data_IF_656742858098
#
_entry.id   IF_656742858098
#
_cell.length_a   1.000
_cell.length_b   1.000
_cell.length_c   1.000
_cell.angle_alpha   90.00
_cell.angle_beta   90.00
_cell.angle_gamma   90.00
#
_symmetry.space_group_name_H-M   'P 1'
#
loop_
_entity.id
_entity.type
_entity.pdbx_description
1 polymer ?
#
# COMPACT_ATOMS: atom_id res chain seq x y z
N UNK A 1 -20.06 -5.48 -36.03
CA UNK A 1 -20.28 -4.23 -34.61
C UNK A 1 -19.77 -4.16 -33.69
N UNK A 2 -17.97 -3.29 -34.45
CA UNK A 2 -17.17 -3.13 -33.69
C UNK A 2 -17.49 -2.11 -32.80
N UNK A 3 -17.65 -2.17 -31.16
CA UNK A 3 -17.77 -1.20 -30.40
C UNK A 3 -16.41 -0.93 -29.55
N UNK A 4 -15.71 -0.02 -30.79
CA UNK A 4 -15.36 1.35 -29.85
C UNK A 4 -15.49 1.73 -28.80
N UNK A 5 -15.74 0.96 -27.50
CA UNK A 5 -15.85 2.16 -26.31
C UNK A 5 -14.81 3.52 -26.29
N UNK A 6 -15.22 4.58 -26.13
CA UNK A 6 -14.23 5.78 -26.58
C UNK A 6 -13.46 5.42 -24.73
N UNK A 7 -12.18 5.88 -24.98
CA UNK A 7 -10.81 5.84 -24.28
C UNK A 7 -11.31 6.73 -22.45
N UNK A 8 -12.24 7.57 -23.06
CA UNK A 8 -12.86 8.48 -21.71
C UNK A 8 -13.78 7.44 -21.14
N UNK A 9 -14.30 6.84 -21.37
CA UNK A 9 -15.19 5.92 -21.34
C UNK A 9 -15.14 4.62 -20.35
N UNK A 10 -13.92 4.29 -20.84
CA UNK A 10 -13.02 3.11 -20.45
C UNK A 10 -11.88 3.61 -18.83
N UNK A 11 -11.26 4.93 -19.27
CA UNK A 11 -11.03 5.70 -18.09
C UNK A 11 -11.80 5.44 -16.71
N UNK A 12 -13.10 6.46 -17.45
CA UNK A 12 -14.00 6.71 -16.34
C UNK A 12 -14.52 5.09 -15.37
N UNK A 13 -15.20 4.42 -16.24
CA UNK A 13 -15.60 3.14 -15.41
C UNK A 13 -14.28 2.81 -14.58
N UNK A 14 -12.88 2.29 -15.40
CA UNK A 14 -12.06 1.73 -14.28
C UNK A 14 -11.78 2.93 -13.19
N UNK A 15 -11.65 4.05 -13.46
CA UNK A 15 -11.74 5.16 -12.24
C UNK A 15 -13.01 5.33 -11.52
N UNK A 16 -14.20 4.75 -11.91
CA UNK A 16 -15.25 4.26 -10.87
C UNK A 16 -15.51 3.03 -10.35
N UNK A 17 -14.89 2.53 -10.86
CA UNK A 17 -14.06 0.42 -10.54
C UNK A 17 -13.71 0.66 -9.10
N UNK A 18 -12.58 1.61 -9.56
CA UNK A 18 -11.18 1.56 -7.91
C UNK A 18 -12.00 2.84 -6.71
N UNK A 19 -12.63 3.91 -7.78
CA UNK A 19 -14.01 4.31 -6.00
C UNK A 19 -14.74 3.59 -5.83
N UNK A 20 -14.81 2.48 -6.51
CA UNK A 20 -15.85 1.65 -6.50
C UNK A 20 -15.57 0.67 -4.91
N UNK A 21 -13.78 0.03 -5.46
CA UNK A 21 -13.11 -0.65 -4.47
C UNK A 21 -12.87 0.03 -3.72
N UNK A 22 -12.36 1.48 -3.41
CA UNK A 22 -11.96 2.15 -1.85
C UNK A 22 -13.71 2.43 -1.21
N UNK A 23 -14.82 2.51 -1.80
CA UNK A 23 -16.25 2.72 -1.36
C UNK A 23 -16.91 1.35 -1.29
N UNK A 24 -16.19 0.23 -1.44
CA UNK A 24 -17.24 -1.19 -1.43
C UNK A 24 -16.12 -1.93 -0.97
N UNK A 25 -14.73 -1.75 -0.21
CA UNK A 25 -14.17 -2.45 0.65
C UNK A 25 -15.61 -2.36 1.81
N UNK A 26 -16.09 -3.32 2.22
CA UNK A 26 -17.32 -3.01 2.90
C UNK A 26 -16.46 -2.86 4.00
N UNK A 27 -16.96 -1.21 4.76
CA UNK A 27 -17.28 -1.27 6.26
C UNK A 27 -17.82 -2.09 6.82
N UNK A 28 -17.79 -3.24 6.73
CA UNK A 28 -18.66 -4.15 7.51
C UNK A 28 -18.39 -3.95 8.86
N UNK A 29 -19.53 -3.05 9.33
CA UNK A 29 -20.22 -3.32 10.51
C UNK A 29 -20.31 -4.23 10.78
N UNK A 30 -19.99 -5.19 11.09
CA UNK A 30 -19.81 -6.61 11.29
C UNK A 30 -20.75 -6.10 13.04
N UNK A 31 -21.93 -5.74 13.24
CA UNK A 31 -22.53 -5.49 14.47
C UNK A 31 -22.19 -7.50 14.88
N UNK A 32 -21.49 -7.94 15.50
CA UNK A 32 -21.59 -9.59 15.89
C UNK A 32 -21.81 -9.89 17.70
N UNK A 33 -23.02 -10.12 17.57
CA UNK A 33 -22.52 -10.46 19.45
C UNK A 33 -21.60 -11.40 19.17
N UNK A 34 -20.46 -11.43 20.35
CA UNK A 34 -19.69 -12.19 20.88
C UNK A 34 -20.49 -13.59 20.57
N UNK A 35 -20.28 -14.52 19.67
CA UNK A 35 -19.90 -16.36 20.09
C UNK A 35 -18.96 -16.49 20.62
N UNK A 36 -19.09 -16.72 21.86
CA UNK A 36 -18.16 -16.86 23.00
C UNK A 36 -17.51 -18.70 23.03
N UNK A 37 -16.55 -18.68 22.10
CA UNK A 37 -15.95 -19.93 22.46
C UNK A 37 -14.45 -20.13 22.95
N UNK A 38 -14.37 -20.13 24.52
CA UNK A 38 -13.52 -21.50 25.01
C UNK A 38 -12.58 -20.89 24.95
N UNK A 39 -11.98 -20.32 25.95
CA UNK A 39 -10.53 -19.97 27.20
C UNK A 39 -11.76 -20.37 28.29
N UNK A 40 -11.74 -21.14 28.61
CA UNK A 40 -11.81 -21.42 30.34
C UNK A 40 -10.85 -21.21 30.64
N UNK A 41 -10.46 -20.08 31.61
CA UNK A 41 -9.83 -20.58 32.83
C UNK A 41 -10.15 -20.17 33.79
N UNK A 42 -10.48 -20.61 34.83
CA UNK A 42 -10.85 -20.59 36.36
C UNK A 42 -10.37 -18.91 36.49
N UNK A 43 -11.51 -18.10 37.26
CA UNK A 43 -11.45 -17.53 38.48
C UNK A 43 -10.57 -18.23 39.47
N UNK A 44 -9.06 -17.42 39.53
CA UNK A 44 -8.50 -17.79 40.63
C UNK A 44 -8.10 -16.73 41.42
N UNK A 45 -8.70 -16.97 42.67
CA UNK A 45 -8.30 -15.61 43.69
C UNK A 45 -6.60 -15.95 44.10
N UNK A 46 -6.24 -14.87 43.73
CA UNK A 46 -5.10 -14.22 44.73
C UNK A 46 -4.39 -13.37 43.27
N UNK A 47 -4.52 -12.15 43.50
CA UNK A 47 -4.64 -11.00 42.76
C UNK A 47 -5.15 -10.52 41.36
N UNK A 48 -6.31 -10.39 41.35
CA UNK A 48 -7.40 -10.59 40.31
C UNK A 48 -7.43 -8.70 39.90
N UNK A 49 -6.87 -8.53 38.76
CA UNK A 49 -7.09 -7.45 37.98
C UNK A 49 -8.50 -8.21 37.06
N UNK A 50 -9.36 -7.00 37.26
CA UNK A 50 -10.35 -6.92 36.03
C UNK A 50 -9.98 -6.91 34.32
N UNK A 51 -10.29 -8.07 33.91
CA UNK A 51 -10.52 -8.06 32.31
C UNK A 51 -11.16 -6.37 31.95
N UNK A 52 -9.96 -5.79 30.97
CA UNK A 52 -8.49 -6.73 30.15
C UNK A 52 -7.14 -6.32 30.36
N UNK A 53 -7.79 -5.39 32.06
CA UNK A 53 -5.87 -5.80 32.43
C UNK A 53 -5.75 -6.68 33.22
N UNK A 54 -4.30 -6.58 33.48
CA UNK A 54 -3.57 -8.29 33.66
C UNK A 54 -2.34 -8.10 34.82
N UNK A 55 -2.36 -8.63 35.24
CA UNK A 55 -1.58 -8.52 37.00
C UNK A 55 0.08 -8.59 36.62
N UNK A 56 0.32 -7.65 36.94
CA UNK A 56 2.12 -7.72 36.90
C UNK A 56 2.78 -8.64 37.62
N UNK A 57 2.15 -9.40 38.63
CA UNK A 57 2.80 -10.49 39.03
C UNK A 57 3.01 -11.95 38.46
N UNK A 58 1.87 -11.82 37.47
CA UNK A 58 1.61 -12.86 36.52
C UNK A 58 2.41 -12.62 35.44
N UNK A 59 3.24 -11.88 35.61
CA UNK A 59 3.64 -11.43 34.10
C UNK A 59 5.63 -11.84 34.28
N UNK A 60 5.80 -11.69 35.44
CA UNK A 60 7.45 -11.75 35.92
C UNK A 60 8.28 -10.38 35.77
N UNK A 61 7.47 -9.48 35.20
CA UNK A 61 8.18 -8.23 35.37
C UNK A 61 8.37 -7.23 36.43
N UNK A 62 9.19 -6.59 36.26
CA UNK A 62 9.37 -5.17 37.79
C UNK A 62 8.49 -4.46 37.47
N UNK A 63 8.62 -3.71 38.68
CA UNK A 63 7.78 -2.46 38.90
C UNK A 63 8.37 -1.08 38.16
N UNK A 64 9.19 -0.95 37.51
CA UNK A 64 10.32 0.02 37.24
C UNK A 64 9.80 0.43 35.99
N UNK A 65 9.42 0.00 35.24
CA UNK A 65 10.04 0.23 33.90
C UNK A 65 8.45 0.73 32.80
N UNK A 66 7.10 0.81 33.49
CA UNK A 66 5.54 0.85 32.79
C UNK A 66 4.61 2.22 33.30
N UNK A 67 4.47 3.00 32.47
CA UNK A 67 3.70 4.36 32.25
C UNK A 67 2.28 3.69 32.33
N UNK A 68 1.89 2.57 31.85
CA UNK A 68 0.30 1.86 32.01
C UNK A 68 0.11 0.80 33.09
N UNK A 69 0.43 1.03 34.51
CA UNK A 69 -0.03 0.51 35.02
C UNK A 69 0.13 0.92 36.36
N UNK A 70 -1.32 0.37 37.14
CA UNK A 70 -1.71 1.06 38.17
C UNK A 70 -1.95 0.49 39.26
N UNK A 71 -1.69 0.80 40.74
CA UNK A 71 -2.14 -0.81 41.08
C UNK A 71 -1.67 -2.14 41.31
N UNK A 72 -0.54 -2.53 40.43
CA UNK A 72 -0.29 -3.49 40.36
C UNK A 72 -0.99 -4.32 38.94
N UNK A 73 -1.37 -3.41 38.37
CA UNK A 73 -2.77 -3.99 37.17
C UNK A 73 -1.87 -2.88 35.93
N UNK A 74 -2.49 -4.14 34.60
CA UNK A 74 -1.37 -3.34 33.92
C UNK A 74 -2.29 -3.47 32.31
N UNK A 75 -2.49 -2.71 31.39
CA UNK A 75 -2.67 -2.52 29.71
C UNK A 75 -2.09 -3.53 29.54
N UNK A 76 -3.15 -4.15 28.72
CA UNK A 76 -2.81 -5.78 28.10
C UNK A 76 -2.33 -5.24 26.56
N UNK A 77 -1.09 -5.52 26.13
CA UNK A 77 -0.66 -5.24 24.49
C UNK A 77 -1.66 -5.66 23.23
N UNK A 78 -1.99 -5.15 22.37
CA UNK A 78 -1.94 -3.54 22.02
C UNK A 78 -2.67 -2.57 23.16
N UNK A 79 -2.04 -2.21 23.55
CA UNK A 79 -2.72 -1.13 24.30
C UNK A 79 -4.39 -0.08 23.65
N UNK A 80 -4.07 0.32 22.39
CA UNK A 80 -4.94 0.87 22.22
C UNK A 80 -6.53 -0.28 21.62
N UNK A 81 -6.41 -1.60 22.14
CA UNK A 81 -7.19 -2.26 21.92
C UNK A 81 -8.15 -2.87 23.18
N UNK A 82 -7.58 -2.32 24.15
CA UNK A 82 -8.56 -2.15 25.52
C UNK A 82 -9.23 -1.13 25.82
N UNK A 83 -9.45 -0.21 24.58
CA UNK A 83 -10.37 0.99 24.61
C UNK A 83 -11.19 0.47 23.75
N UNK A 84 -10.91 -0.30 22.65
CA UNK A 84 -12.36 -0.17 21.97
C UNK A 84 -13.01 -1.56 22.52
N UNK A 85 -13.89 -2.33 21.79
CA UNK A 85 -15.11 -3.02 21.94
C UNK A 85 -14.42 -4.37 21.52
N UNK A 86 -14.78 -5.46 22.14
CA UNK A 86 -13.63 -6.54 22.30
C UNK A 86 -13.52 -7.17 20.99
N UNK A 87 -12.60 -7.45 20.16
CA UNK A 87 -12.39 -8.33 18.96
C UNK A 87 -12.47 -6.87 17.65
N UNK A 88 -13.20 -5.94 18.12
CA UNK A 88 -13.77 -5.28 16.93
C UNK A 88 -12.24 -4.53 16.35
N UNK A 89 -11.44 -4.46 16.40
CA UNK A 89 -10.00 -4.10 15.67
C UNK A 89 -9.50 -4.78 14.49
N UNK A 90 -9.17 -6.43 15.78
CA UNK A 90 -8.82 -7.66 15.50
C UNK A 90 -9.78 -8.00 14.12
N UNK A 91 -10.58 -7.74 14.74
CA UNK A 91 -11.32 -8.86 13.12
C UNK A 91 -11.47 -8.00 11.87
N UNK A 92 -11.08 -6.34 12.13
CA UNK A 92 -10.84 -5.93 10.92
C UNK A 92 -9.25 -6.31 10.41
N UNK A 93 -8.45 -5.87 11.06
CA UNK A 93 -7.26 -6.32 10.31
C UNK A 93 -7.05 -7.70 9.94
N UNK A 94 -7.62 -9.02 10.63
CA UNK A 94 -7.82 -10.29 9.78
C UNK A 94 -8.37 -9.63 8.16
N UNK A 95 -9.74 -9.42 8.40
CA UNK A 95 -10.54 -9.22 7.20
C UNK A 95 -9.35 -8.45 5.96
N UNK A 96 -8.86 -7.54 6.46
CA UNK A 96 -7.62 -6.80 5.79
C UNK A 96 -6.69 -7.28 5.36
N UNK A 97 -5.74 -8.46 6.49
CA UNK A 97 -5.09 -9.36 6.08
C UNK A 97 -5.47 -10.44 4.48
N UNK A 98 -6.79 -11.00 4.94
CA UNK A 98 -7.40 -11.72 3.61
C UNK A 98 -6.88 -11.06 2.41
N UNK A 99 -7.37 -9.61 2.42
CA UNK A 99 -7.51 -8.73 0.86
C UNK A 99 -5.88 -8.89 0.60
N UNK A 100 -4.87 -8.45 1.80
CA UNK A 100 -3.95 -8.01 1.31
C UNK A 100 -2.98 -9.64 0.75
N UNK A 101 -3.37 -10.61 1.64
CA UNK A 101 -3.32 -11.72 0.52
C UNK A 101 -3.29 -12.03 -0.73
N UNK A 102 -4.62 -11.59 -1.05
CA UNK A 102 -5.36 -11.24 -2.50
C UNK A 102 -4.07 -10.60 -3.24
N UNK A 103 -4.11 -9.46 -2.74
CA UNK A 103 -3.23 -8.41 -3.87
C UNK A 103 -1.98 -9.29 -4.28
N UNK A 104 -1.36 -9.75 -2.92
CA UNK A 104 -0.11 -10.44 -2.91
C UNK A 104 0.10 -11.12 -3.99
N UNK A 105 -1.00 -12.23 -4.34
CA UNK A 105 -1.03 -13.03 -5.95
C UNK A 105 -1.83 -12.44 -6.55
N UNK A 106 -2.41 -11.53 -6.62
CA UNK A 106 -2.63 -10.33 -8.16
C UNK A 106 -1.10 -10.03 -8.59
N UNK A 107 -0.43 -9.47 -7.99
CA UNK A 107 0.98 -8.78 -7.94
C UNK A 107 2.00 -9.99 -8.64
N UNK A 108 1.70 -10.98 -7.87
CA UNK A 108 2.77 -12.06 -8.31
C UNK A 108 2.77 -13.15 -9.60
N UNK A 109 0.87 -12.16 -10.17
CA UNK A 109 0.65 -13.01 -11.53
C UNK A 109 1.59 -11.70 -12.77
N UNK A 110 1.56 -10.56 -12.00
CA UNK A 110 1.89 -9.76 -13.24
C UNK A 110 3.46 -9.75 -13.65
N UNK A 111 3.87 -10.20 -12.42
CA UNK A 111 5.89 -10.23 -12.45
C UNK A 111 5.57 -11.18 -12.98
N UNK A 112 5.38 -12.94 -12.71
CA UNK A 112 5.60 -13.88 -13.56
C UNK A 112 5.28 -13.85 -15.05
N UNK A 113 4.46 -12.84 -15.20
CA UNK A 113 4.13 -12.29 -16.70
C UNK A 113 5.25 -11.52 -17.31
N UNK A 114 5.66 -10.35 -16.69
CA UNK A 114 7.19 -9.61 -17.17
C UNK A 114 7.85 -10.61 -17.17
N UNK A 115 7.90 -11.29 -16.41
CA UNK A 115 9.34 -11.89 -15.81
C UNK A 115 9.52 -13.46 -17.09
N UNK A 116 8.25 -14.25 -17.85
CA UNK A 116 8.01 -14.82 -18.71
C UNK A 116 7.97 -14.27 -19.95
N UNK A 117 7.59 -13.30 -19.87
CA UNK A 117 7.28 -13.40 -21.85
C UNK A 117 8.43 -11.88 -22.10
N UNK A 118 9.25 -12.70 -23.02
CA UNK A 118 10.54 -12.24 -23.83
C UNK A 118 10.42 -10.74 -24.17
N UNK A 119 8.83 -10.31 -24.56
CA UNK A 119 8.86 -8.70 -25.15
C UNK A 119 8.87 -7.66 -23.88
N UNK A 120 9.04 -8.29 -22.06
CA UNK A 120 8.91 -7.68 -21.55
C UNK A 120 10.10 -7.40 -20.48
N UNK A 121 11.27 -7.42 -21.31
CA UNK A 121 12.75 -7.42 -20.50
C UNK A 121 13.01 -6.51 -21.24
N UNK A 122 12.84 -5.32 -21.62
CA UNK A 122 13.29 -4.56 -22.39
C UNK A 122 13.01 -3.14 -21.82
N UNK A 123 13.71 -1.66 -21.81
CA UNK A 123 13.03 -0.96 -21.56
C UNK A 123 12.48 0.15 -22.59
N UNK A 124 11.10 0.41 -22.11
CA UNK A 124 11.02 0.60 -20.28
C UNK A 124 9.89 -0.17 -20.07
N UNK A 125 10.25 -1.37 -20.27
CA UNK A 125 8.92 -2.37 -19.19
C UNK A 125 9.72 -2.76 -18.11
N UNK A 126 11.37 -3.36 -17.96
CA UNK A 126 12.10 -3.59 -16.88
C UNK A 126 11.88 -2.52 -16.07
N UNK A 127 11.72 -1.13 -15.89
CA UNK A 127 11.07 -0.18 -14.82
C UNK A 127 9.47 -0.46 -14.72
N UNK A 128 8.62 -0.65 -15.12
CA UNK A 128 7.78 -1.62 -14.59
C UNK A 128 7.78 -2.54 -13.71
N UNK A 129 8.56 -3.65 -14.39
CA UNK A 129 9.27 -5.08 -13.82
C UNK A 129 9.20 -4.34 -12.54
N UNK A 130 10.58 -3.68 -12.26
CA UNK A 130 11.09 -3.54 -10.87
C UNK A 130 10.13 -2.78 -9.88
N UNK A 131 9.05 -1.72 -10.77
CA UNK A 131 8.13 -1.35 -9.83
C UNK A 131 7.11 -2.18 -9.45
N UNK A 132 6.56 -3.25 -9.83
CA UNK A 132 6.19 -4.46 -9.35
C UNK A 132 6.48 -5.37 -8.47
N UNK A 133 8.06 -5.53 -8.24
CA UNK A 133 8.11 -6.85 -7.71
C UNK A 133 8.58 -5.70 -6.74
N UNK A 134 8.43 -4.58 -6.48
CA UNK A 134 8.59 -3.42 -4.85
C UNK A 134 7.05 -3.60 -4.66
N UNK A 135 6.40 -3.46 -5.04
CA UNK A 135 4.96 -3.79 -4.60
C UNK A 135 4.59 -5.27 -4.28
N UNK A 136 5.05 -6.14 -4.98
CA UNK A 136 5.29 -7.93 -4.48
C UNK A 136 5.93 -7.84 -3.23
N UNK A 137 7.03 -7.32 -2.97
CA UNK A 137 7.91 -6.96 -1.43
C UNK A 137 6.56 -6.31 -0.55
N UNK A 138 6.17 -4.83 -0.94
CA UNK A 138 5.21 -4.22 0.11
C UNK A 138 4.27 -5.20 0.32
N UNK A 139 3.40 -5.75 -0.51
CA UNK A 139 2.53 -6.33 -0.09
C UNK A 139 2.50 -8.15 0.84
N UNK A 140 3.80 -8.45 0.25
CA UNK A 140 4.62 -9.69 1.49
C UNK A 140 4.19 -9.42 2.72
N UNK A 141 4.67 -8.15 2.98
CA UNK A 141 4.52 -8.50 4.80
C UNK A 141 3.68 -8.62 5.73
N UNK A 142 2.40 -8.88 4.61
CA UNK A 142 1.12 -9.50 5.46
C UNK A 142 1.95 -10.63 6.03
N UNK A 143 2.63 -11.93 5.20
CA UNK A 143 2.75 -12.77 5.74
C UNK A 143 3.97 -12.86 7.39
N UNK A 144 4.15 -11.61 7.57
CA UNK A 144 5.02 -11.43 8.74
C UNK A 144 3.98 -11.71 9.90
N UNK A 145 2.60 -10.93 9.88
CA UNK A 145 1.73 -11.29 11.00
C UNK A 145 0.18 -12.46 10.41
N UNK A 146 0.33 -13.25 9.53
CA UNK A 146 -0.63 -14.11 9.15
C UNK A 146 -1.15 -15.21 10.38
N UNK A 147 -2.29 -14.71 10.48
CA UNK A 147 -2.70 -15.83 11.62
C UNK A 147 -3.11 -14.80 13.08
N UNK A 148 -1.75 -14.67 13.49
CA UNK A 148 -1.95 -14.28 14.64
C UNK A 148 -1.13 -12.76 14.63
N UNK A 149 -1.45 -11.39 15.15
CA UNK A 149 -1.04 -9.96 14.70
C UNK A 149 -0.40 -9.34 15.70
N UNK A 150 -0.93 -10.07 16.63
CA UNK A 150 -0.49 -9.88 18.21
C UNK A 150 1.63 -10.35 18.26
N UNK A 151 1.81 -11.18 17.47
CA UNK A 151 3.55 -11.64 17.33
C UNK A 151 4.35 -10.69 16.40
N UNK A 152 3.78 -9.38 15.94
CA UNK A 152 4.63 -8.37 15.58
C UNK A 152 4.23 -6.66 16.53
N UNK A 153 3.09 -6.99 17.04
CA UNK A 153 2.63 -5.66 17.51
C UNK A 153 3.25 -5.81 19.28
N UNK A 154 3.19 -7.18 19.63
CA UNK A 154 3.87 -6.97 21.06
C UNK A 154 5.32 -8.17 21.45
N UNK A 155 6.08 -7.61 22.59
CA UNK A 155 6.87 -8.19 22.71
C UNK A 155 6.71 -9.13 23.78
N UNK A 156 6.23 -8.77 24.51
CA UNK A 156 5.43 -9.39 25.90
C UNK A 156 3.54 -8.87 26.30
N UNK A 157 3.58 -9.84 27.25
CA UNK A 157 1.79 -9.42 26.98
C UNK A 157 1.63 -8.19 27.52
N UNK A 158 2.37 -7.24 28.42
CA UNK A 158 2.24 -6.04 28.51
C UNK A 158 3.07 -4.97 27.36
N UNK A 159 3.98 -5.51 27.02
CA UNK A 159 4.87 -4.51 26.67
C UNK A 159 4.91 -4.56 24.55
N UNK A 160 4.82 -3.41 24.36
CA UNK A 160 4.70 -2.98 22.84
C UNK A 160 5.78 -3.50 22.26
N UNK A 161 5.67 -3.71 21.23
CA UNK A 161 6.82 -4.64 20.24
C UNK A 161 7.79 -3.21 19.77
N UNK A 162 9.00 -3.15 19.55
CA UNK A 162 10.22 -2.28 19.51
C UNK A 162 11.34 -3.44 18.71
N UNK A 163 11.89 -2.97 17.73
CA UNK A 163 12.91 -3.24 17.17
C UNK A 163 14.26 -4.26 18.06
N UNK A 164 14.17 -3.54 19.28
CA UNK A 164 15.22 -3.88 20.20
C UNK A 164 14.42 -5.46 20.84
N UNK A 165 13.28 -5.41 21.39
CA UNK A 165 12.77 -6.50 21.84
C UNK A 165 12.43 -7.34 21.26
N UNK A 166 11.38 -7.35 19.98
CA UNK A 166 11.19 -7.62 19.38
C UNK A 166 11.38 -8.04 17.63
N UNK A 167 12.44 -9.32 17.30
CA UNK A 167 13.08 -9.64 16.13
C UNK A 167 11.80 -9.33 14.86
N UNK A 168 10.56 -10.11 14.88
CA UNK A 168 9.93 -9.90 13.42
C UNK A 168 9.60 -8.32 13.81
N UNK A 169 9.10 -7.78 14.65
CA UNK A 169 8.69 -6.48 14.22
C UNK A 169 9.79 -5.39 13.75
N UNK A 170 11.20 -6.11 13.87
CA UNK A 170 12.80 -5.16 13.69
C UNK A 170 12.60 -5.77 11.43
N UNK A 171 12.77 -6.50 11.53
CA UNK A 171 12.69 -7.40 10.01
C UNK A 171 11.15 -6.70 9.01
N UNK A 172 9.91 -7.01 10.00
CA UNK A 172 9.14 -6.91 9.03
C UNK A 172 9.31 -5.05 8.79
N UNK A 173 9.34 -4.04 9.84
CA UNK A 173 9.36 -2.45 9.70
C UNK A 173 10.54 -2.49 8.89
N UNK A 174 11.76 -2.71 8.39
CA UNK A 174 12.67 -2.75 7.68
C UNK A 174 12.25 -2.70 6.45
N UNK A 175 11.76 -4.21 6.44
CA UNK A 175 10.77 -4.66 4.71
C UNK A 175 9.86 -3.89 4.80
N UNK A 176 9.19 -3.22 5.14
CA UNK A 176 7.90 -2.20 4.60
C UNK A 176 8.73 -1.06 4.82
N UNK A 177 9.90 -0.34 5.33
CA UNK A 177 10.80 1.43 5.15
C UNK A 177 10.90 1.14 3.42
N UNK A 178 11.79 -0.56 3.64
CA UNK A 178 12.54 -0.43 2.07
C UNK A 178 11.81 -0.97 0.60
N UNK A 179 10.87 -1.21 0.71
CA UNK A 179 9.75 -1.41 -0.33
C UNK A 179 8.58 -0.37 -0.76
N UNK A 180 8.41 0.35 0.30
CA UNK A 180 7.72 1.72 0.33
C UNK A 180 8.22 3.03 -0.28
N UNK A 181 10.13 2.75 -0.23
CA UNK A 181 10.81 4.14 -0.74
C UNK A 181 11.05 3.31 -1.89
N UNK A 182 11.04 2.01 -2.39
CA UNK A 182 11.50 1.19 -3.66
C UNK A 182 10.51 2.07 -4.84
N UNK A 183 9.19 1.50 -3.82
CA UNK A 183 7.52 1.58 -4.87
C UNK A 183 7.79 3.01 -5.18
N UNK A 184 7.93 4.44 -4.46
CA UNK A 184 7.61 5.46 -4.62
C UNK A 184 8.96 6.18 -5.79
N UNK A 185 10.41 5.63 -5.91
CA UNK A 185 11.15 6.51 -6.42
C UNK A 185 11.26 5.31 -7.92
N UNK A 186 10.97 3.92 -8.07
CA UNK A 186 10.28 3.63 -9.26
C UNK A 186 9.39 4.46 -9.95
N UNK A 187 8.36 4.31 -9.07
CA UNK A 187 7.22 5.21 -9.62
C UNK A 187 7.78 6.77 -10.05
N UNK A 188 8.63 7.40 -9.30
CA UNK A 188 9.30 8.58 -10.00
C UNK A 188 9.62 8.84 -11.41
N UNK A 189 10.72 7.64 -11.38
CA UNK A 189 11.52 7.40 -12.20
C UNK A 189 10.41 7.00 -13.30
N UNK A 190 9.76 6.52 -13.48
CA UNK A 190 8.74 6.19 -14.56
C UNK A 190 8.09 7.35 -15.38
N UNK A 191 7.59 8.01 -14.14
CA UNK A 191 6.61 9.18 -14.50
C UNK A 191 8.18 10.31 -15.01
N UNK A 192 9.50 10.43 -14.76
CA UNK A 192 10.81 11.06 -15.30
C UNK A 192 10.60 10.53 -16.58
N UNK A 193 10.96 9.25 -16.65
CA UNK A 193 11.07 8.64 -17.95
C UNK A 193 10.09 9.28 -19.18
N UNK A 194 8.90 9.35 -18.68
CA UNK A 194 7.76 9.67 -19.63
C UNK A 194 7.53 10.81 -20.30
N UNK A 195 8.13 12.23 -18.51
CA UNK A 195 8.11 13.03 -19.30
C UNK A 195 9.04 13.68 -19.90
N UNK A 196 10.20 12.95 -19.72
CA UNK A 196 11.63 13.42 -20.80
C UNK A 196 11.25 12.70 -22.18
N UNK A 197 11.04 11.78 -22.22
CA UNK A 197 10.53 11.19 -23.55
C UNK A 197 9.55 12.12 -23.99
N UNK A 198 8.70 12.63 -23.69
CA UNK A 198 6.99 12.99 -23.83
C UNK A 198 7.13 14.54 -24.71
N UNK A 199 7.64 15.60 -23.53
CA UNK A 199 7.96 17.15 -23.44
C UNK A 199 8.98 17.46 -23.76
N UNK A 200 10.53 16.68 -23.69
CA UNK A 200 11.66 17.05 -24.43
C UNK A 200 12.08 16.47 -25.37
N UNK A 201 11.62 15.11 -25.54
CA UNK A 201 11.82 14.67 -26.60
C UNK A 201 13.18 14.13 -26.85
N UNK A 202 13.70 13.81 -25.32
CA UNK A 202 14.79 13.33 -25.15
C UNK A 202 15.07 11.65 -24.33
N UNK A 203 15.48 11.11 -25.04
CA UNK A 203 16.24 9.44 -24.41
C UNK A 203 17.37 9.36 -23.42
N UNK A 204 17.40 10.17 -21.96
CA UNK A 204 18.51 10.53 -21.36
C UNK A 204 18.71 9.59 -20.33
N UNK A 205 17.19 9.45 -19.88
CA UNK A 205 16.76 8.48 -18.86
C UNK A 205 17.21 6.90 -19.29
N UNK A 206 16.90 6.70 -20.70
CA UNK A 206 16.56 5.65 -21.35
C UNK A 206 18.05 5.11 -21.79
N UNK A 207 18.93 6.25 -21.78
CA UNK A 207 20.83 6.19 -21.71
C UNK A 207 21.79 5.67 -20.40
N UNK A 208 20.82 5.99 -19.92
CA UNK A 208 21.98 6.41 -18.46
C UNK A 208 20.95 4.99 -17.15
N UNK A 209 19.75 4.10 -18.11
CA UNK A 209 19.33 3.46 -17.26
C UNK A 209 19.44 2.59 -16.09
N UNK A 210 20.49 2.30 -16.30
CA UNK A 210 21.21 1.44 -15.26
C UNK A 210 21.77 1.79 -14.34
N UNK A 211 22.42 3.18 -14.29
CA UNK A 211 23.00 4.44 -13.29
C UNK A 211 21.26 4.67 -12.48
N UNK A 212 20.44 4.79 -13.01
CA UNK A 212 19.13 5.17 -12.30
C UNK A 212 18.53 4.21 -11.72
N UNK A 213 18.82 2.87 -12.44
CA UNK A 213 18.40 1.65 -11.33
C UNK A 213 19.05 1.42 -9.89
N UNK A 214 20.50 1.50 -9.72
CA UNK A 214 20.94 1.56 -8.86
C UNK A 214 20.76 2.67 -7.86
N UNK A 215 20.90 3.68 -8.40
CA UNK A 215 20.57 5.34 -7.85
C UNK A 215 19.25 4.82 -7.16
N UNK A 216 18.29 4.52 -7.68
CA UNK A 216 16.89 4.20 -6.77
C UNK A 216 16.95 3.21 -5.56
N UNK A 217 17.81 1.92 -6.02
CA UNK A 217 18.25 1.14 -4.86
C UNK A 217 18.54 1.56 -3.85
N UNK A 218 20.14 2.49 -3.88
CA UNK A 218 20.61 3.30 -2.98
C UNK A 218 19.83 4.13 -2.68
N UNK A 219 19.13 4.91 -2.53
CA UNK A 219 18.57 5.77 -2.24
C UNK A 219 17.69 4.81 -0.82
N UNK A 220 16.54 3.98 -1.69
CA UNK A 220 15.63 3.29 -0.62
C UNK A 220 16.71 2.91 0.02
N UNK A 221 17.53 2.41 0.32
CA UNK A 221 18.72 1.20 1.26
C UNK A 221 18.61 2.06 2.14
N UNK A 222 19.38 3.72 1.46
CA UNK A 222 19.42 4.90 2.58
C UNK A 222 18.82 5.09 3.83
N UNK A 223 17.50 5.16 3.13
CA UNK A 223 16.48 5.60 3.93
C UNK A 223 15.81 4.83 4.79
N UNK A 224 16.31 3.35 4.52
CA UNK A 224 15.41 1.94 5.55
C UNK A 224 16.99 1.99 6.68
N UNK A 225 17.84 1.86 6.10
CA UNK A 225 19.20 1.86 7.11
C UNK A 225 19.31 3.20 8.28
N UNK A 226 18.87 4.19 8.17
CA UNK A 226 18.71 5.33 8.79
C UNK A 226 17.76 4.95 9.86
N UNK A 227 16.57 4.78 9.86
CA UNK A 227 15.82 4.45 11.15
C UNK A 227 16.35 3.68 11.75
N UNK A 228 16.96 2.29 11.35
CA UNK A 228 16.79 1.18 11.86
C UNK A 228 18.42 1.28 12.32
N UNK A 229 19.31 1.78 12.10
CA UNK A 229 20.63 2.15 12.88
C UNK A 229 20.21 2.46 14.09
N UNK A 230 19.37 3.72 14.38
CA UNK A 230 19.03 4.28 15.71
C UNK A 230 18.62 3.91 16.47
N UNK A 231 17.62 2.37 16.03
CA UNK A 231 16.74 1.73 16.50
C UNK A 231 15.14 2.30 16.86
N UNK A 232 14.89 3.14 15.50
CA UNK A 232 13.73 3.99 15.97
C UNK A 232 12.58 3.24 15.29
N UNK A 233 12.56 1.75 14.83
CA UNK A 233 11.65 0.83 14.38
C UNK A 233 10.95 0.56 15.78
N UNK A 234 9.31 0.27 15.55
CA UNK A 234 8.50 0.27 16.88
C UNK A 234 7.22 0.31 16.16
N UNK A 235 6.19 -1.13 16.74
CA UNK A 235 4.97 -0.87 16.78
C UNK A 235 4.56 0.52 17.28
N UNK A 236 3.09 1.13 16.56
CA UNK A 236 2.92 2.66 16.80
C UNK A 236 1.07 2.19 16.72
N UNK A 237 0.01 1.82 15.76
CA UNK A 237 -0.59 0.95 15.54
C UNK A 237 -0.78 0.58 13.96
N UNK A 238 -2.09 0.07 14.19
CA UNK A 238 -1.92 -0.89 12.68
C UNK A 238 -1.77 -2.30 13.16
N UNK A 239 -1.64 -2.69 11.62
CA UNK A 239 -0.87 -3.87 11.26
C UNK A 239 0.26 -4.38 11.36
N UNK A 240 1.50 -3.20 11.70
CA UNK A 240 2.88 -2.95 10.72
C UNK A 240 3.13 -2.44 12.08
N UNK A 241 4.43 -3.21 12.06
CA UNK A 241 5.84 -2.00 12.40
C UNK A 241 6.40 -1.15 11.55
N UNK A 242 6.72 0.19 12.01
CA UNK A 242 7.17 1.26 10.98
C UNK A 242 8.19 2.07 11.86
N UNK A 243 8.72 2.92 11.38
CA UNK A 243 9.20 4.59 12.27
C UNK A 243 8.27 4.93 13.36
N UNK A 244 9.32 4.62 14.35
CA UNK A 244 8.79 4.80 15.80
C UNK A 244 7.83 6.61 15.97
N UNK A 245 6.48 6.54 16.22
CA UNK A 245 5.59 8.12 16.62
C UNK A 245 7.10 9.27 17.18
N UNK A 246 6.86 10.24 16.63
CA UNK A 246 8.27 11.17 17.11
C UNK A 246 9.40 11.49 16.14
N UNK A 247 9.71 10.33 15.12
CA UNK A 247 10.92 10.35 14.49
C UNK A 247 10.05 9.36 13.05
N UNK A 248 8.98 9.36 12.79
CA UNK A 248 8.31 9.02 11.57
C UNK A 248 8.23 10.34 10.09
N UNK A 249 7.79 11.31 10.83
CA UNK A 249 7.56 12.37 9.81
C UNK A 249 9.09 12.86 9.48
N UNK A 250 9.67 12.79 9.93
CA UNK A 250 11.72 13.17 9.34
C UNK A 250 12.19 12.56 8.71
N UNK A 251 11.95 10.84 9.15
CA UNK A 251 12.57 9.90 8.83
C UNK A 251 12.06 9.26 7.53
N UNK A 252 10.92 9.10 7.43
CA UNK A 252 10.04 8.58 6.52
C UNK A 252 9.08 9.13 5.48
N UNK A 253 8.20 9.86 6.28
CA UNK A 253 7.02 10.65 5.43
C UNK A 253 7.49 11.72 4.98
N UNK A 254 8.16 12.77 5.40
CA UNK A 254 9.03 13.98 4.99
C UNK A 254 9.70 13.85 3.64
N UNK A 255 10.65 12.09 4.10
CA UNK A 255 11.49 12.17 2.47
C UNK A 255 10.17 11.32 1.66
N UNK A 256 9.13 10.50 1.89
CA UNK A 256 8.15 10.13 0.79
C UNK A 256 7.46 11.27 0.08
N UNK A 257 7.50 12.18 0.70
CA UNK A 257 6.69 14.01 0.36
C UNK A 257 7.38 14.13 -1.07
N UNK A 258 8.87 14.33 -0.58
CA UNK A 258 9.88 15.28 -1.70
C UNK A 258 9.69 14.15 -3.23
N UNK A 259 9.47 12.79 -3.42
CA UNK A 259 9.41 12.26 -4.55
C UNK A 259 8.26 12.15 -5.38
N UNK A 260 7.44 11.71 -3.74
CA UNK A 260 5.60 11.57 -4.47
C UNK A 260 4.79 13.12 -5.08
N UNK A 261 5.09 14.32 -4.32
CA UNK A 261 4.76 15.23 -4.52
C UNK A 261 4.98 16.08 -6.14
N UNK A 262 6.13 16.20 -5.91
CA UNK A 262 7.16 16.82 -7.63
C UNK A 262 6.64 15.83 -8.89
N UNK A 263 6.84 14.21 -8.43
CA UNK A 263 6.49 12.60 -9.26
C UNK A 263 5.13 13.58 -9.98
N UNK A 264 4.40 13.79 -8.91
CA UNK A 264 2.76 13.63 -9.55
C UNK A 264 2.52 15.50 -10.07
N UNK A 265 3.27 16.42 -9.71
CA UNK A 265 3.37 17.56 -10.51
C UNK A 265 3.96 17.04 -11.69
N UNK A 266 4.96 16.70 -12.10
CA UNK A 266 5.71 16.17 -13.32
C UNK A 266 4.94 16.10 -14.19
N UNK A 267 3.91 14.38 -13.61
CA UNK A 267 3.39 14.01 -14.67
C UNK A 267 1.57 14.43 -14.66
N UNK A 268 1.44 15.40 -14.21
CA UNK A 268 0.32 16.71 -14.21
C UNK A 268 0.48 16.98 -15.50
N UNK A 269 1.56 17.82 -15.37
CA UNK A 269 1.90 19.14 -16.36
C UNK A 269 2.32 17.94 -17.82
N UNK A 270 3.07 17.02 -17.97
CA UNK A 270 2.92 15.95 -18.79
C UNK A 270 1.54 15.84 -19.85
N UNK A 271 0.54 15.44 -18.69
CA UNK A 271 -0.69 15.09 -19.11
C UNK A 271 -1.46 16.67 -19.87
N UNK A 272 -0.92 17.60 -19.22
CA UNK A 272 -1.57 18.86 -19.87
C UNK A 272 -0.67 19.23 -21.05
N UNK A 273 0.18 18.81 -21.14
CA UNK A 273 0.88 18.92 -22.40
C UNK A 273 0.21 18.20 -23.58
N UNK A 274 0.39 16.85 -23.30
CA UNK A 274 -0.15 16.09 -24.37
C UNK A 274 -1.51 16.45 -24.47
N UNK A 275 -2.53 16.60 -23.42
CA UNK A 275 -4.10 17.43 -23.86
C UNK A 275 -4.28 18.37 -25.31
N UNK A 276 -3.05 19.44 -24.73
CA UNK A 276 -3.25 20.86 -25.24
C UNK A 276 -3.16 20.75 -26.90
N UNK A 277 -1.51 18.99 -27.20
CA UNK A 277 -1.45 18.47 -28.50
C UNK A 277 -2.19 18.30 -29.39
N UNK A 278 -2.84 17.36 -28.51
CA UNK A 278 -4.34 16.67 -29.34
C UNK A 278 -5.08 17.76 -29.38
N UNK A 279 -5.43 18.50 -28.98
CA UNK A 279 -6.62 19.55 -28.91
C UNK A 279 -6.53 20.28 -30.10
N UNK A 280 -5.22 20.98 -30.53
CA UNK A 280 -4.36 21.45 -31.54
C UNK A 280 -4.86 20.74 -32.98
N UNK A 281 -3.85 19.37 -32.91
CA UNK A 281 -3.94 18.70 -34.00
C UNK A 281 -5.02 17.78 -34.25
N UNK A 282 -6.38 18.16 -33.50
CA UNK A 282 -7.67 18.00 -33.98
C UNK A 282 -8.47 19.34 -34.94
N UNK A 283 -7.97 20.74 -34.36
CA UNK A 283 -8.39 21.04 -34.62
C UNK A 283 -8.19 21.62 -36.01
N UNK A 284 -6.95 21.03 -36.49
CA UNK A 284 -6.21 21.24 -38.06
C UNK A 284 -7.01 20.42 -38.89
N UNK A 285 -6.91 18.98 -38.26
CA UNK A 285 -7.78 18.03 -39.30
C UNK A 285 -8.65 18.27 -39.60
N UNK A 286 -9.90 19.20 -38.77
CA UNK A 286 -11.22 19.41 -39.08
C UNK A 286 -11.11 20.49 -39.98
N UNK A 287 -10.54 21.86 -40.30
CA UNK A 287 -9.73 22.44 -41.61
C UNK A 287 -9.23 22.07 -43.04
N UNK A 288 -8.55 21.07 -42.68
CA UNK A 288 -7.94 20.18 -43.62
C UNK A 288 -9.12 19.55 -44.67
N UNK A 289 -10.24 19.65 -43.71
CA UNK A 289 -11.11 18.98 -45.02
C UNK A 289 -12.11 19.56 -45.52
N UNK A 290 -11.68 20.81 -45.65
CA UNK A 290 -12.24 22.19 -46.73
C UNK A 290 -11.17 22.85 -47.45
N UNK A 291 -10.24 22.47 -48.06
CA UNK A 291 -9.41 23.06 -49.45
C UNK A 291 -8.37 22.53 -50.11
N UNK A 292 -8.40 22.44 -51.40
CA UNK A 292 -7.65 21.66 -52.43
C UNK A 292 -6.32 21.37 -52.14
N UNK A 293 -5.92 20.72 -52.86
CA UNK A 293 -4.69 20.75 -53.45
C UNK A 293 -4.01 22.10 -54.00
N UNK A 294 -2.76 22.39 -53.37
CA UNK A 294 -2.04 22.92 -54.05
C UNK A 294 -0.48 23.11 -53.88
N UNK A 295 0.17 22.00 -54.32
CA UNK A 295 1.64 22.82 -54.17
C UNK A 295 2.77 23.78 -53.98
N UNK A 296 3.39 23.61 -52.90
CA UNK A 296 4.45 24.64 -52.52
C UNK A 296 5.55 24.05 -52.13
N UNK A 297 6.73 23.70 -52.18
CA UNK A 297 7.92 23.75 -51.69
C UNK A 297 7.86 24.47 -50.79
N UNK A 298 8.27 24.09 -49.37
CA UNK A 298 8.86 25.20 -48.68
C UNK A 298 9.80 23.80 -47.10
N UNK A 299 10.97 23.80 -47.25
CA UNK A 299 11.70 23.15 -46.14
C UNK A 299 11.29 23.80 -44.98
N UNK A 300 10.54 22.56 -44.57
CA UNK A 300 10.06 22.82 -42.83
C UNK A 300 10.58 21.62 -42.38
N UNK A 301 12.13 21.84 -41.79
CA UNK A 301 12.10 20.80 -40.97
C UNK A 301 11.52 20.85 -40.15
N UNK A 302 10.02 20.23 -39.44
CA UNK A 302 9.08 19.96 -38.38
C UNK A 302 9.32 18.55 -38.83
N UNK A 303 10.02 17.92 -38.10
CA UNK A 303 10.24 16.28 -37.47
C UNK A 303 8.73 15.85 -37.25
N UNK A 304 7.99 15.26 -38.48
CA UNK A 304 6.51 14.80 -39.06
C UNK A 304 6.62 13.75 -38.31
N UNK A 305 6.67 13.99 -36.56
CA UNK A 305 5.84 12.69 -35.95
C UNK A 305 4.35 12.62 -35.93
N UNK A 306 4.03 11.58 -36.94
CA UNK A 306 2.82 11.45 -37.64
C UNK A 306 1.18 11.56 -36.22
N UNK A 307 0.20 12.00 -36.42
CA UNK A 307 -0.82 12.23 -35.21
C UNK A 307 -0.97 11.12 -34.94
N UNK A 308 -0.81 9.91 -35.39
CA UNK A 308 -1.16 8.35 -34.99
C UNK A 308 0.30 7.73 -33.75
N UNK A 309 1.52 8.83 -34.13
CA UNK A 309 2.55 7.88 -32.94
C UNK A 309 2.04 8.52 -31.95
N UNK A 310 1.71 10.20 -31.77
CA UNK A 310 1.04 10.80 -30.88
C UNK A 310 0.17 10.23 -30.18
N UNK A 311 -0.77 9.22 -30.68
CA UNK A 311 -1.95 8.66 -30.12
C UNK A 311 -1.95 7.24 -29.58
N UNK A 312 -0.49 6.62 -30.05
CA UNK A 312 -0.18 5.46 -29.47
C UNK A 312 0.53 6.22 -28.30
N UNK A 313 1.31 6.51 -28.60
CA UNK A 313 1.86 6.74 -27.00
C UNK A 313 1.15 7.28 -25.81
N UNK A 314 -0.18 8.30 -26.55
CA UNK A 314 -1.11 8.56 -25.08
C UNK A 314 -1.99 7.42 -24.80
N UNK A 315 -2.09 6.25 -25.40
CA UNK A 315 -3.00 4.69 -24.97
C UNK A 315 -2.04 4.24 -24.19
N UNK A 316 -0.23 4.66 -23.91
CA UNK A 316 0.32 3.99 -22.84
C UNK A 316 0.17 4.67 -22.13
N UNK A 317 -0.12 5.98 -21.82
CA UNK A 317 0.31 7.28 -20.47
C UNK A 317 -0.79 6.69 -19.16
N UNK A 318 -1.98 6.57 -19.61
CA UNK A 318 -3.41 6.50 -18.56
C UNK A 318 -2.93 5.30 -17.50
N UNK A 319 -2.03 4.64 -17.59
CA UNK A 319 -1.39 3.44 -16.78
C UNK A 319 -0.76 3.67 -15.42
N UNK A 320 0.50 5.04 -16.14
CA UNK A 320 1.31 5.57 -15.44
C UNK A 320 0.44 7.07 -14.33
N UNK A 321 -0.66 7.56 -14.79
CA UNK A 321 -1.66 8.38 -14.38
C UNK A 321 -2.22 7.67 -13.34
N UNK A 322 -2.68 6.34 -13.78
CA UNK A 322 -3.46 5.72 -12.46
C UNK A 322 -2.80 5.45 -11.52
N UNK A 323 -1.77 4.70 -11.65
CA UNK A 323 -0.17 4.34 -10.43
C UNK A 323 0.08 5.26 -9.93
N UNK A 324 0.10 6.82 -10.21
CA UNK A 324 0.60 7.94 -9.61
C UNK A 324 -0.16 8.41 -9.04
N UNK A 325 -1.60 8.57 -9.34
CA UNK A 325 -3.03 8.96 -8.50
C UNK A 325 -3.45 8.17 -7.44
N UNK A 326 -3.30 6.82 -7.69
CA UNK A 326 -3.33 5.70 -6.29
C UNK A 326 -2.48 5.83 -5.30
N UNK A 327 -1.16 5.77 -5.93
CA UNK A 327 -0.16 5.95 -5.01
C UNK A 327 -0.45 7.27 -4.18
N UNK A 328 -0.53 8.34 -4.36
CA UNK A 328 -0.78 9.59 -3.86
C UNK A 328 -1.78 9.93 -2.97
N UNK A 329 -2.65 8.79 -4.02
CA UNK A 329 -4.23 9.22 -2.74
C UNK A 329 -4.22 8.29 -1.14
N UNK A 330 -3.58 7.19 -1.50
CA UNK A 330 -3.26 6.25 -0.56
C UNK A 330 -2.31 6.67 0.19
N UNK A 331 -1.06 7.60 -0.31
CA UNK A 331 -0.08 8.46 0.69
C UNK A 331 -0.71 9.86 1.73
N UNK A 332 -1.25 10.24 0.87
CA UNK A 332 -2.57 11.70 1.81
C UNK A 332 -3.78 10.78 2.64
N UNK A 333 -4.05 9.97 2.61
CA UNK A 333 -5.16 9.29 3.17
C UNK A 333 -4.38 8.68 4.61
N UNK A 334 -3.03 7.85 4.23
CA UNK A 334 -2.53 7.52 5.60
C UNK A 334 -1.69 8.34 6.12
N UNK A 335 -1.28 9.00 5.50
CA UNK A 335 -0.30 10.21 6.34
C UNK A 335 -1.30 11.07 7.19
N UNK A 336 -2.78 11.64 6.79
CA UNK A 336 -3.85 11.79 7.26
C UNK A 336 -3.74 11.32 8.39
N UNK A 337 -4.29 10.10 8.64
CA UNK A 337 -4.84 9.08 9.12
C UNK A 337 -3.51 9.21 10.69
N UNK A 338 -2.27 8.88 10.12
CA UNK A 338 -1.28 9.05 11.37
C UNK A 338 -1.07 10.01 11.97
N UNK A 339 -0.97 11.27 11.50
CA UNK A 339 -1.01 12.86 11.93
C UNK A 339 -1.78 13.39 13.19
N UNK A 340 -3.55 13.03 12.65
CA UNK A 340 -4.63 13.15 13.17
C UNK A 340 -4.93 12.11 14.13
N UNK A 341 -4.99 11.42 14.09
CA UNK A 341 -5.21 10.17 14.93
C UNK A 341 -4.71 9.12 16.13
N UNK A 342 -3.67 8.56 15.29
CA UNK A 342 -2.02 8.14 16.06
C UNK A 342 -1.46 8.94 17.21
N UNK A 343 -1.29 10.39 16.98
CA UNK A 343 -1.07 11.23 17.69
C UNK A 343 -2.17 11.19 19.05
N UNK A 344 -3.14 10.92 18.77
CA UNK A 344 -3.87 10.85 20.19
C UNK A 344 -3.85 9.87 21.28
N UNK A 345 -3.00 8.93 20.67
CA UNK A 345 -3.10 7.61 21.80
C UNK A 345 -1.23 7.70 22.11
N UNK A 346 -0.51 8.61 21.97
CA UNK A 346 0.33 8.85 22.08
C UNK A 346 1.25 8.56 24.07
N UNK A 347 1.84 7.50 24.05
CA UNK A 347 2.28 7.72 25.16
C UNK A 347 2.15 9.09 26.24
N UNK A 348 2.82 9.96 25.71
CA UNK A 348 2.99 11.26 26.21
C UNK A 348 1.65 11.67 27.12
N UNK A 349 0.32 11.55 26.67
CA UNK A 349 -0.77 11.64 26.39
C UNK A 349 -1.30 10.95 27.68
N UNK A 350 -0.85 9.43 28.25
CA UNK A 350 -1.09 8.56 29.46
C UNK A 350 -0.30 9.28 30.84
N UNK A 351 0.66 10.08 30.85
CA UNK A 351 1.61 10.49 31.80
C UNK A 351 1.55 12.34 32.12
N UNK A 352 0.68 12.79 32.64
CA UNK A 352 -0.35 12.39 33.87
C UNK A 352 -1.57 11.96 32.76
N UNK A 353 -2.76 10.91 33.76
CA UNK A 353 -3.48 10.29 32.95
C UNK A 353 -4.72 11.42 32.97
N UNK A 354 -4.97 11.36 31.66
CA UNK A 354 -6.40 12.46 31.04
C UNK A 354 -7.58 11.95 31.71
N UNK A 355 -8.62 13.05 32.07
CA UNK A 355 -9.58 12.65 33.08
C UNK A 355 -10.50 11.43 32.02
N UNK A 356 -10.81 11.00 31.39
CA UNK A 356 -11.46 10.17 30.44
C UNK A 356 -10.91 8.56 30.63
N UNK A 357 -9.13 8.84 30.56
CA UNK A 357 -8.63 7.63 30.94
C UNK A 357 -9.65 6.89 32.68
N UNK A 358 -9.07 7.93 33.30
CA UNK A 358 -9.43 7.87 34.82
C UNK A 358 -11.33 7.63 34.87
N UNK A 359 -12.21 7.83 34.08
CA UNK A 359 -13.38 7.64 33.97
C UNK A 359 -13.61 6.20 33.58
N UNK A 360 -12.87 5.91 32.14
CA UNK A 360 -13.02 4.33 31.79
C UNK A 360 -12.09 3.18 32.77
N UNK A 361 -11.59 3.82 33.45
CA UNK A 361 -10.53 3.05 34.59
C UNK A 361 -11.61 2.48 35.67
N UNK A 362 -12.73 3.79 36.10
CA UNK A 362 -13.04 3.28 37.42
C UNK A 362 -14.27 2.54 36.59
N UNK A 363 -15.00 2.53 35.47
CA UNK A 363 -16.02 1.77 34.92
C UNK A 363 -15.09 0.39 34.75
N UNK A 364 -14.29 -0.07 34.70
CA UNK A 364 -13.71 -1.45 34.49
C UNK A 364 -13.32 -1.62 35.91
N UNK A 365 -13.21 -0.92 36.99
CA UNK A 365 -13.06 -1.54 38.56
C UNK A 365 -14.77 -1.91 38.74
N UNK A 366 -15.83 -0.85 38.73
CA UNK A 366 -16.90 -0.81 39.22
C UNK A 366 -17.56 -2.10 38.40
N UNK A 367 -17.08 -2.92 36.83
CA UNK A 367 -18.21 -3.55 35.96
C UNK A 367 -16.83 -4.91 35.93
N UNK A 368 -15.48 -4.75 35.65
CA UNK A 368 -14.90 -5.83 35.47
C UNK A 368 -14.48 -7.22 36.45
N UNK A 369 -14.94 -6.86 37.59
CA UNK A 369 -14.97 -7.72 38.30
C UNK A 369 -16.47 -8.72 38.49
N UNK A 370 -17.34 -7.89 37.94
CA UNK A 370 -18.74 -8.36 37.77
C UNK A 370 -19.07 -9.21 36.20
N UNK A 371 -18.75 -8.70 35.45
CA UNK A 371 -19.18 -9.30 33.79
C UNK A 371 -18.05 -9.00 33.16
N UNK A 372 -17.30 -10.38 32.27
CA UNK A 372 -16.63 -10.21 31.01
C UNK A 372 -16.80 -9.16 30.01
N UNK A 373 -18.09 -8.48 30.41
CA UNK A 373 -18.62 -7.93 29.05
C UNK A 373 -18.61 -6.31 29.62
N UNK A 374 -17.26 -6.03 30.01
CA UNK A 374 -16.97 -4.73 31.03
C UNK A 374 -16.26 -4.02 29.85
N UNK A 375 -15.37 -4.60 29.32
CA UNK A 375 -14.47 -3.40 27.96
C UNK A 375 -15.66 -3.12 27.20
N UNK A 376 -16.69 -3.66 26.75
CA UNK A 376 -17.33 -3.42 26.09
C UNK A 376 -18.73 -2.17 26.65
N UNK A 377 -19.06 -2.21 27.58
CA UNK A 377 -19.59 -1.13 28.52
C UNK A 377 -18.86 0.00 28.28
N UNK A 378 -17.97 -0.49 28.99
CA UNK A 378 -16.80 0.91 29.49
C UNK A 378 -16.04 1.45 27.94
N UNK A 379 -16.04 0.63 27.18
CA UNK A 379 -15.78 1.50 25.72
C UNK A 379 -16.07 2.95 25.48
N UNK A 380 -17.26 3.00 26.00
CA UNK A 380 -18.28 4.30 25.46
C UNK A 380 -17.50 5.48 26.17
N UNK A 381 -17.09 5.13 27.26
CA UNK A 381 -15.81 6.45 27.69
C UNK A 381 -14.90 6.64 27.30
N UNK A 382 -14.03 6.18 26.54
CA UNK A 382 -13.11 6.41 25.76
C UNK A 382 -12.67 6.54 24.08
N UNK A 383 -14.41 6.45 23.42
CA UNK A 383 -14.86 6.49 22.45
C UNK A 383 -14.13 7.61 21.64
N UNK A 384 -14.55 9.03 22.44
CA UNK A 384 -14.55 10.29 21.52
C UNK A 384 -13.28 10.79 21.55
N UNK A 385 -12.05 9.88 22.01
CA UNK A 385 -10.97 10.43 22.59
C UNK A 385 -10.12 9.47 21.41
N UNK A 386 -10.60 8.57 21.32
CA UNK A 386 -9.72 7.10 20.00
C UNK A 386 -9.66 7.93 18.86
N UNK A 387 -8.67 7.02 18.14
CA UNK A 387 -8.84 7.09 16.46
C UNK A 387 -9.90 6.25 16.34
N UNK A 388 -10.66 7.21 15.45
CA UNK A 388 -11.90 7.08 14.81
C UNK A 388 -11.52 5.49 13.72
N UNK A 389 -12.53 4.45 13.99
CA UNK A 389 -12.62 3.00 13.30
C UNK A 389 -12.78 3.00 12.12
N UNK A 390 -13.06 3.92 11.63
CA UNK A 390 -13.35 4.42 9.52
C UNK A 390 -12.60 4.68 9.57
N UNK A 391 -11.51 6.15 9.89
CA UNK A 391 -10.65 6.14 9.49
C UNK A 391 -9.52 5.33 9.31
N UNK A 392 -9.27 4.35 10.26
CA UNK A 392 -8.66 3.55 10.34
C UNK A 392 -8.68 1.89 9.27
N UNK A 393 -9.89 2.07 9.05
CA UNK A 393 -10.56 0.79 8.42
C UNK A 393 -10.25 1.48 6.67
N UNK A 394 -10.49 2.91 6.17
CA UNK A 394 -10.22 3.54 5.15
C UNK A 394 -8.44 3.21 4.65
N UNK A 395 -7.42 3.84 5.29
CA UNK A 395 -5.89 3.81 5.83
C UNK A 395 -5.61 2.41 5.31
N UNK A 396 -6.51 1.02 6.15
CA UNK A 396 -5.28 0.04 6.02
C UNK A 396 -5.92 -0.69 4.56
N UNK A 397 -7.51 -0.09 4.19
CA UNK A 397 -7.92 -1.02 3.10
C UNK A 397 -7.07 -0.18 1.98
N UNK A 398 -6.91 1.18 2.15
CA UNK A 398 -6.50 1.77 0.83
C UNK A 398 -4.82 1.12 0.39
N UNK A 399 -3.88 0.48 1.64
CA UNK A 399 -2.93 -0.12 1.32
C UNK A 399 -3.16 -0.99 0.99
N UNK A 400 -4.35 -2.09 1.99
CA UNK A 400 -4.62 -3.36 1.17
C UNK A 400 -5.22 -3.67 0.16
N UNK A 401 -5.63 -2.62 -0.69
CA UNK A 401 -6.06 -3.18 -1.97
C UNK A 401 -5.14 -2.62 -3.35
N UNK A 402 -3.75 -1.98 -3.35
CA UNK A 402 -2.82 -1.58 -4.07
C UNK A 402 -2.43 -2.75 -5.16
N UNK A 403 -2.51 -4.12 -4.36
CA UNK A 403 -2.20 -4.85 -5.17
C UNK A 403 -2.77 -5.42 -6.45
N UNK A 404 -4.24 -5.51 -6.04
CA UNK A 404 -5.85 -5.77 -6.64
C UNK A 404 -5.63 -4.23 -7.83
N UNK A 405 -5.29 -3.19 -7.38
CA UNK A 405 -5.74 -2.26 -8.28
C UNK A 405 -4.62 -2.20 -9.65
N UNK A 406 -3.47 -2.80 -9.35
CA UNK A 406 -2.37 -2.72 -10.05
C UNK A 406 -2.57 -3.49 -11.16
N UNK A 407 -3.27 -4.66 -10.47
CA UNK A 407 -3.60 -6.23 -11.56
C UNK A 407 -4.65 -5.37 -12.59
N UNK A 408 -5.85 -4.42 -11.49
CA UNK A 408 -6.62 -4.23 -12.85
C UNK A 408 -6.15 -3.35 -14.09
N UNK A 409 -5.17 -2.80 -13.36
CA UNK A 409 -4.51 -1.83 -14.30
C UNK A 409 -3.35 -2.63 -15.57
N UNK A 410 -2.79 -3.47 -15.17
CA UNK A 410 -2.00 -4.14 -15.73
C UNK A 410 -2.58 -5.58 -16.60
N UNK A 411 -3.38 -6.25 -15.39
CA UNK A 411 -3.97 -7.54 -15.88
C UNK A 411 -5.21 -7.44 -16.47
N UNK A 412 -6.23 -6.49 -16.54
CA UNK A 412 -7.20 -6.16 -18.15
C UNK A 412 -6.75 -5.75 -19.16
N UNK A 413 -5.60 -5.78 -19.16
CA UNK A 413 -5.04 -5.81 -20.45
C UNK A 413 -4.94 -6.64 -21.60
N UNK A 414 -5.76 -6.84 -22.80
CA UNK A 414 -5.70 -7.59 -23.80
C UNK A 414 -4.40 -7.99 -24.55
N UNK A 415 -3.71 -7.05 -24.53
CA UNK A 415 -2.20 -7.29 -24.90
C UNK A 415 -1.51 -8.72 -24.27
N UNK A 416 -1.58 -8.54 -22.72
CA UNK A 416 -1.06 -9.70 -21.74
C UNK A 416 -1.50 -11.26 -21.82
N UNK A 417 -2.55 -11.39 -22.29
CA UNK A 417 -3.30 -12.45 -22.61
C UNK A 417 -3.20 -12.49 -23.87
N UNK A 418 -3.63 -11.51 -24.62
CA UNK A 418 -2.77 -11.90 -25.82
C UNK A 418 -1.43 -12.81 -26.53
N UNK A 419 -0.69 -12.24 -25.67
CA UNK A 419 1.09 -12.20 -25.45
C UNK A 419 1.34 -13.70 -25.01
N UNK A 420 0.49 -13.98 -23.77
CA UNK A 420 0.56 -15.28 -22.67
C UNK A 420 -0.25 -16.61 -23.81
N UNK A 421 -1.21 -16.21 -24.59
CA UNK A 421 -1.85 -17.52 -25.78
C UNK A 421 -0.54 -17.34 -27.02
N UNK A 422 -0.04 -16.27 -27.53
CA UNK A 422 0.94 -16.69 -28.63
C UNK A 422 1.98 -17.34 -28.11
N UNK A 423 2.35 -17.50 -27.07
CA UNK A 423 3.89 -17.60 -26.36
C UNK A 423 2.64 -19.42 -25.85
N UNK A 424 2.06 -19.59 -25.49
CA UNK A 424 1.96 -20.92 -25.68
C UNK A 424 1.65 -21.43 -26.97
N UNK A 425 1.07 -21.01 -27.94
CA UNK A 425 0.85 -21.57 -29.13
C UNK A 425 2.43 -21.97 -29.65
N UNK A 426 3.08 -20.48 -29.21
CA UNK A 426 4.75 -20.77 -30.25
C UNK A 426 5.47 -22.24 -29.40
N UNK A 427 5.03 -22.11 -27.77
CA UNK A 427 5.66 -23.27 -27.35
C UNK A 427 5.45 -24.62 -27.66
N UNK A 428 4.19 -24.71 -27.82
CA UNK A 428 3.21 -26.05 -27.90
C UNK A 428 3.27 -26.36 -29.18
N UNK A 429 3.85 -25.82 -30.42
CA UNK A 429 3.96 -26.18 -31.58
C UNK A 429 5.30 -26.77 -31.93
N UNK A 430 6.33 -25.80 -31.12
CA UNK A 430 7.88 -26.23 -31.07
C UNK A 430 8.06 -27.23 -31.00
N UNK A 431 7.11 -28.47 -29.67
CA UNK A 431 7.02 -29.36 -29.10
C UNK A 431 6.33 -30.52 -30.10
N UNK A 432 5.32 -30.13 -31.25
CA UNK A 432 4.81 -31.11 -31.77
C UNK A 432 5.86 -31.30 -33.16
N UNK A 433 6.51 -30.33 -33.47
CA UNK A 433 7.78 -30.14 -34.43
C UNK A 433 8.71 -31.51 -34.14
N UNK A 434 9.12 -31.02 -33.29
CA UNK A 434 10.26 -31.79 -32.20
C UNK A 434 9.82 -33.47 -32.28
N UNK A 435 8.74 -33.70 -31.96
CA UNK A 435 8.30 -35.25 -31.73
C UNK A 435 8.28 -35.40 -32.99
N UNK A 436 7.76 -34.67 -34.16
CA UNK A 436 7.55 -35.21 -35.65
C UNK A 436 9.38 -35.46 -36.14
N UNK A 437 9.78 -35.17 -35.90
CA UNK A 437 11.60 -35.27 -36.13
C UNK A 437 12.29 -36.28 -35.27
N UNK A 438 11.88 -36.47 -34.68
CA UNK A 438 12.55 -37.97 -33.56
C UNK A 438 11.76 -39.45 -33.86
N UNK A 439 10.93 -39.54 -35.38
CA UNK A 439 10.55 -40.54 -35.73
C UNK A 439 11.17 -40.92 -37.05
N UNK A 440 12.80 -41.31 -36.84
CA UNK A 440 13.81 -41.97 -38.04
C UNK A 440 13.15 -43.35 -38.14
N UNK A 441 12.40 -44.14 -38.65
CA UNK A 441 12.19 -45.22 -39.02
C UNK A 441 13.18 -46.08 -38.47
N UNK A 442 13.21 -47.38 -37.99
CA UNK A 442 13.76 -48.85 -38.26
C UNK A 442 13.01 -49.58 -38.95
#
# INVERSE_FOLDING_TARGET
MNGRLSFTSFTFFLFSIILVIFASVPVIAIDYQAKSSIIESPLSINGECPYPLVSLKSTGLSETSTSFCQNGCCLSCPIANNFYKENQIDLIFYALSVVRAISFICVLIIVVSYIVLPNKREHPAITVLCFNISLLIFTSVTFFYMGDIRKIQCADLITQATMRNNALCGVQGMVVVFSTFLLILWCFLLILHLHFQTVWGSNIVQKYHLISHIFVIALSVTFTILPSAMGKISFGFGAVCLVSPGYDNTLFWYPLAIFAIPGFLIHFCTFLFVGKSQFMSSLDYHDDSTMSQDNSNSSRLMTNVTGQEIVRAIRIQWRALMLALILLITYVIYWTYVTIEIGKIAPKNFNPPQPWILNWLNCIYENGMKSKNAQNICSSYAIDNLPKISHLAVAESATATLGICVFIIFGTSVDLWTEWKLYFVRKFRCVTHKNSDGVTWA
#
